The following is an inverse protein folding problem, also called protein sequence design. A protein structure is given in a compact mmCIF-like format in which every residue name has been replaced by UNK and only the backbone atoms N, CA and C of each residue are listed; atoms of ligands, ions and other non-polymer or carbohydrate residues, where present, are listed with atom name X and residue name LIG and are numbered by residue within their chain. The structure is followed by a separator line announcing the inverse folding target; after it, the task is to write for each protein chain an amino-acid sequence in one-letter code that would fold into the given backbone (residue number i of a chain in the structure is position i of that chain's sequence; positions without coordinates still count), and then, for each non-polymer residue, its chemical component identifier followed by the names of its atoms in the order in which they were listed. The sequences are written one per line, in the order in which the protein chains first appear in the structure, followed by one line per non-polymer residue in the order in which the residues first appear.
data_IF_837986971105
#
_entry.id   IF_837986971105
#
_cell.length_a   1.000
_cell.length_b   1.000
_cell.length_c   1.000
_cell.angle_alpha   90.00
_cell.angle_beta   90.00
_cell.angle_gamma   90.00
#
_symmetry.space_group_name_H-M   'P 1'
#
loop_
_entity.id
_entity.type
_entity.pdbx_description
1 polymer ?
#
# COMPACT_ATOMS: atom_id res chain seq x y z
N UNK A 1 5.67 -16.91 -1.04
CA UNK A 1 6.17 -15.75 -0.32
C UNK A 1 7.76 -15.71 -0.70
N UNK A 2 8.66 -14.90 -0.17
CA UNK A 2 10.10 -15.14 -0.83
C UNK A 2 11.06 -13.69 0.12
N UNK A 3 11.86 -13.48 0.70
CA UNK A 3 12.68 -12.81 1.11
C UNK A 3 14.05 -12.43 0.59
N UNK A 4 14.22 -11.42 0.14
CA UNK A 4 15.52 -10.77 -0.91
C UNK A 4 16.66 -10.99 0.65
N UNK A 5 17.74 -11.77 0.96
CA UNK A 5 18.37 -11.56 1.63
C UNK A 5 19.60 -10.46 0.90
N UNK A 6 19.77 -9.28 2.28
CA UNK A 6 20.58 -8.18 2.33
C UNK A 6 21.65 -8.32 3.20
N UNK A 7 23.18 -8.21 2.59
CA UNK A 7 24.37 -8.56 3.41
C UNK A 7 25.52 -6.61 3.34
N UNK A 8 25.34 -6.20 3.99
CA UNK A 8 26.14 -4.46 3.82
C UNK A 8 25.71 -3.77 3.21
N UNK A 9 23.83 -4.12 2.89
CA UNK A 9 23.43 -2.75 1.75
C UNK A 9 23.22 -3.63 0.83
N UNK A 10 23.29 -4.43 0.24
CA UNK A 10 23.70 -5.37 -1.22
C UNK A 10 22.85 -6.57 -0.91
N UNK A 11 22.41 -7.11 -2.06
CA UNK A 11 21.25 -7.96 -2.24
C UNK A 11 22.77 -9.37 -2.41
N UNK A 12 22.55 -10.28 -1.62
CA UNK A 12 23.27 -11.55 -1.84
C UNK A 12 22.65 -12.66 -2.04
N UNK A 13 21.51 -12.55 -2.30
CA UNK A 13 20.64 -14.07 -2.48
C UNK A 13 19.14 -13.68 -2.21
N UNK A 14 18.10 -14.68 -2.44
CA UNK A 14 16.21 -14.83 -2.27
C UNK A 14 16.26 -15.99 -1.32
N UNK A 15 15.65 -16.12 -0.39
CA UNK A 15 14.95 -17.09 0.09
C UNK A 15 13.31 -17.05 -0.26
N UNK A 16 13.06 -18.44 -1.26
CA UNK A 16 11.57 -18.30 -1.46
C UNK A 16 11.11 -19.57 -0.83
N UNK A 17 9.46 -19.47 -0.70
CA UNK A 17 8.86 -21.37 -0.51
C UNK A 17 9.26 -22.23 -1.29
N UNK A 18 9.90 -21.90 -2.27
CA UNK A 18 10.77 -23.46 -2.65
C UNK A 18 12.04 -23.84 -2.21
N UNK A 19 12.64 -23.15 -1.98
CA UNK A 19 13.61 -23.56 -1.07
C UNK A 19 13.60 -24.07 -0.21
N UNK A 20 12.52 -23.40 0.85
CA UNK A 20 12.02 -23.92 2.12
C UNK A 20 11.33 -25.65 2.04
N UNK A 21 10.82 -25.67 0.98
CA UNK A 21 9.47 -26.65 0.86
C UNK A 21 10.23 -27.99 1.69
N UNK A 22 11.25 -28.79 1.33
CA UNK A 22 12.06 -30.29 1.79
C UNK A 22 13.24 -29.81 2.87
N UNK A 23 13.24 -28.62 3.41
CA UNK A 23 14.29 -27.97 4.33
C UNK A 23 13.88 -28.35 5.64
N UNK A 24 14.56 -29.16 6.09
CA UNK A 24 14.14 -29.62 7.86
C UNK A 24 15.12 -29.14 8.78
N UNK A 25 15.93 -28.61 8.13
CA UNK A 25 16.82 -28.09 9.34
C UNK A 25 16.65 -26.60 9.55
N UNK A 26 16.16 -26.31 10.65
CA UNK A 26 15.55 -24.88 10.98
C UNK A 26 17.06 -24.12 10.95
N UNK A 27 18.11 -24.44 11.69
CA UNK A 27 18.81 -24.41 12.38
C UNK A 27 20.16 -23.88 11.29
N UNK A 28 19.92 -23.90 10.38
CA UNK A 28 21.36 -23.80 9.11
C UNK A 28 21.00 -22.25 8.87
N UNK A 29 21.95 -21.79 8.38
CA UNK A 29 22.10 -20.17 8.20
C UNK A 29 21.68 -20.21 6.35
N UNK A 30 20.57 -18.94 6.57
CA UNK A 30 19.97 -18.26 5.29
C UNK A 30 20.74 -18.81 4.29
N UNK A 31 22.37 -18.15 4.32
CA UNK A 31 22.76 -18.10 3.07
C UNK A 31 23.92 -19.83 2.76
N UNK A 32 23.05 -20.80 2.92
CA UNK A 32 23.32 -22.18 2.53
C UNK A 32 22.07 -22.65 1.66
N UNK A 33 20.72 -22.14 2.19
CA UNK A 33 19.57 -22.10 1.78
C UNK A 33 19.27 -21.55 0.40
N UNK A 34 19.39 -20.08 0.30
CA UNK A 34 19.31 -18.91 -0.73
C UNK A 34 19.98 -19.26 -1.94
N UNK A 35 18.67 -18.78 -2.91
CA UNK A 35 19.08 -18.77 -4.23
C UNK A 35 20.09 -17.78 -4.40
N UNK A 36 21.75 -17.93 -4.68
CA UNK A 36 22.45 -16.64 -4.10
C UNK A 36 22.68 -15.86 -5.50
N UNK A 37 23.25 -14.71 -5.34
CA UNK A 37 23.33 -13.70 -6.15
C UNK A 37 23.31 -13.91 -7.77
N UNK A 38 24.29 -14.91 -8.40
CA UNK A 38 24.36 -14.92 -9.39
C UNK A 38 23.59 -16.07 -9.96
N UNK A 39 22.73 -16.53 -9.48
CA UNK A 39 21.58 -16.75 -10.56
C UNK A 39 20.11 -15.97 -10.28
N UNK A 40 20.28 -15.14 -9.45
CA UNK A 40 19.26 -13.90 -9.35
C UNK A 40 19.19 -13.80 -10.85
N UNK A 41 18.04 -13.22 -11.45
CA UNK A 41 17.21 -12.51 -12.37
C UNK A 41 16.62 -10.99 -11.79
N UNK A 42 17.59 -10.17 -11.77
CA UNK A 42 17.24 -8.57 -11.22
C UNK A 42 16.81 -8.12 -12.73
N UNK A 43 16.16 -7.01 -11.93
CA UNK A 43 16.45 -5.56 -13.07
C UNK A 43 16.63 -3.99 -12.36
N UNK A 44 17.36 -3.53 -13.43
CA UNK A 44 18.24 -2.24 -12.86
C UNK A 44 16.74 -0.99 -12.46
N UNK A 45 16.50 -0.13 -11.26
CA UNK A 45 15.83 0.62 -11.24
C UNK A 45 15.85 1.43 -12.25
N UNK A 46 17.01 1.73 -13.12
CA UNK A 46 17.20 2.79 -14.16
C UNK A 46 16.25 2.66 -15.79
N UNK A 47 15.99 1.43 -15.82
CA UNK A 47 15.42 0.53 -16.99
C UNK A 47 14.05 0.65 -16.77
N UNK A 48 13.31 1.44 -15.93
CA UNK A 48 11.63 1.86 -16.22
C UNK A 48 10.68 0.62 -16.76
N UNK A 49 11.65 -0.39 -15.66
CA UNK A 49 10.94 -1.94 -16.93
C UNK A 49 9.14 -1.88 -16.74
N UNK A 50 8.58 -1.94 -17.54
CA UNK A 50 7.17 -1.76 -17.95
C UNK A 50 6.50 -3.28 -17.46
N UNK A 51 5.09 -3.46 -17.13
CA UNK A 51 4.73 -4.41 -16.34
C UNK A 51 4.72 -5.75 -17.56
N UNK A 52 4.64 -5.25 -18.78
CA UNK A 52 4.82 -5.99 -20.09
C UNK A 52 5.83 -7.00 -19.80
N UNK A 53 7.08 -5.83 -19.73
CA UNK A 53 8.56 -6.54 -20.22
C UNK A 53 8.61 -7.42 -18.45
N UNK A 54 8.35 -6.78 -17.51
CA UNK A 54 8.72 -7.62 -16.66
C UNK A 54 7.61 -8.71 -16.28
N UNK A 55 6.55 -9.39 -16.99
CA UNK A 55 5.73 -10.30 -17.40
C UNK A 55 6.45 -11.11 -18.34
N UNK A 56 6.71 -10.67 -19.01
CA UNK A 56 7.73 -11.52 -20.12
C UNK A 56 8.81 -12.30 -19.18
N UNK A 57 9.84 -11.75 -18.55
CA UNK A 57 10.64 -12.26 -18.02
C UNK A 57 10.36 -13.22 -16.81
N UNK A 58 9.51 -12.90 -16.10
CA UNK A 58 8.84 -13.61 -14.74
C UNK A 58 8.44 -15.35 -15.70
N UNK A 59 7.41 -14.92 -17.20
CA UNK A 59 7.44 -16.39 -17.81
C UNK A 59 8.40 -16.99 -18.25
N UNK A 60 9.56 -16.61 -18.88
CA UNK A 60 10.91 -16.69 -19.14
C UNK A 60 11.60 -17.79 -18.50
N UNK A 61 11.62 -17.26 -17.22
CA UNK A 61 12.53 -17.63 -15.90
C UNK A 61 11.54 -18.67 -15.46
N UNK A 62 10.38 -18.90 -15.38
CA UNK A 62 9.13 -19.03 -14.86
C UNK A 62 9.38 -18.83 -13.27
N UNK A 63 9.58 -17.75 -12.82
CA UNK A 63 9.71 -16.81 -11.66
C UNK A 63 8.58 -16.49 -11.31
N UNK A 64 8.15 -15.96 -9.88
CA UNK A 64 7.29 -15.36 -9.51
C UNK A 64 7.80 -13.77 -8.93
N UNK A 65 8.66 -13.93 -8.95
CA UNK A 65 9.25 -12.22 -8.87
C UNK A 65 10.35 -12.25 -9.34
N UNK A 66 10.88 -10.61 -9.07
CA UNK A 66 11.83 -10.32 -9.84
C UNK A 66 12.31 -9.15 -9.05
N UNK A 67 13.79 -8.77 -8.48
CA UNK A 67 13.84 -7.83 -7.99
C UNK A 67 14.56 -6.53 -9.02
N UNK A 68 14.16 -5.89 -7.88
CA UNK A 68 14.74 -4.03 -8.72
C UNK A 68 16.09 -3.92 -7.90
N UNK A 69 16.61 -3.71 -8.26
CA UNK A 69 17.99 -3.04 -7.87
C UNK A 69 18.70 -2.03 -8.40
N UNK A 70 19.75 -0.93 -7.60
CA UNK A 70 20.24 -0.19 -8.44
C UNK A 70 21.91 -0.68 -8.92
N UNK A 71 22.58 0.20 -9.25
CA UNK A 71 24.03 -0.44 -10.42
C UNK A 71 24.89 -1.05 -8.83
N UNK A 72 24.55 -0.11 -7.68
CA UNK A 72 25.79 -1.00 -6.22
C UNK A 72 24.71 -2.71 -5.84
N UNK A 73 23.62 -2.50 -6.26
CA UNK A 73 23.04 -4.03 -6.19
C UNK A 73 22.17 -4.21 -4.88
N UNK A 74 21.84 -2.79 -4.47
CA UNK A 74 21.13 -2.21 -3.49
C UNK A 74 19.62 -2.91 -3.63
N UNK A 75 18.76 -3.33 -3.15
CA UNK A 75 17.43 -3.55 -3.09
C UNK A 75 16.29 -1.81 -2.90
N UNK A 76 15.64 -2.05 -4.30
CA UNK A 76 14.93 -1.05 -4.55
C UNK A 76 13.79 -1.37 -4.79
N UNK A 77 13.28 -2.35 -5.12
CA UNK A 77 11.73 -3.02 -5.41
C UNK A 77 11.89 -4.50 -5.45
N UNK A 78 10.42 -4.69 -5.34
CA UNK A 78 10.32 -6.11 -6.15
C UNK A 78 9.01 -6.31 -6.73
N UNK A 79 8.94 -6.48 -7.91
CA UNK A 79 7.84 -7.15 -8.77
C UNK A 79 7.37 -8.48 -8.82
N UNK A 80 5.79 -8.46 -8.66
CA UNK A 80 5.65 -9.56 -8.72
C UNK A 80 4.12 -10.47 -9.74
N UNK A 81 4.00 -11.74 -9.91
CA UNK A 81 3.04 -11.59 -10.72
C UNK A 81 1.73 -11.43 -10.13
N UNK A 82 1.69 -11.42 -8.70
CA UNK A 82 0.87 -10.80 -8.36
C UNK A 82 0.33 -9.07 -8.57
N UNK A 83 1.25 -8.49 -8.31
CA UNK A 83 1.08 -7.11 -8.70
C UNK A 83 0.72 -6.61 -10.13
N UNK A 84 1.32 -7.46 -11.26
CA UNK A 84 0.68 -7.58 -12.72
C UNK A 84 -0.78 -8.39 -13.00
N UNK A 85 -0.59 -9.01 -12.19
CA UNK A 85 -2.54 -9.49 -12.00
C UNK A 85 -3.16 -8.50 -11.51
N UNK A 86 -3.10 -8.01 -10.19
CA UNK A 86 -3.81 -6.91 -9.48
C UNK A 86 -4.17 -5.79 -10.13
N UNK A 87 -3.15 -5.28 -11.35
CA UNK A 87 -3.45 -4.27 -12.14
C UNK A 87 -3.93 -3.92 -13.47
N UNK A 88 -4.33 -5.63 -13.82
CA UNK A 88 -5.28 -6.19 -14.40
C UNK A 88 -6.59 -5.89 -14.05
N UNK A 89 -6.57 -6.83 -12.76
CA UNK A 89 -7.98 -7.65 -12.38
C UNK A 89 -8.71 -6.29 -11.42
N UNK A 90 -7.85 -5.12 -11.42
CA UNK A 90 -8.33 -3.78 -10.65
C UNK A 90 -7.99 -2.82 -11.25
N UNK A 91 -8.64 -2.17 -12.43
CA UNK A 91 -7.88 -0.99 -13.29
C UNK A 91 -8.30 0.44 -12.60
N UNK A 92 -9.50 0.53 -12.15
CA UNK A 92 -9.42 1.37 -10.97
C UNK A 92 -9.03 1.71 -9.87
N UNK A 93 -8.13 1.06 -9.23
CA UNK A 93 -7.50 1.02 -7.62
C UNK A 93 -6.92 2.38 -7.86
N UNK A 94 -7.25 2.74 -6.75
CA UNK A 94 -6.81 4.42 -6.45
C UNK A 94 -5.40 4.13 -5.92
N UNK A 95 -4.30 4.65 -6.91
CA UNK A 95 -3.52 4.96 -6.99
C UNK A 95 -2.48 6.12 -6.98
N UNK A 96 -1.14 6.85 -6.90
CA UNK A 96 -0.63 7.59 -6.73
C UNK A 96 0.71 7.84 -8.00
N UNK A 97 0.93 9.00 -7.85
CA UNK A 97 1.77 9.57 -9.30
C UNK A 97 3.00 8.32 -9.78
N UNK A 98 3.25 7.73 -8.36
CA UNK A 98 4.17 6.15 -8.41
C UNK A 98 3.83 5.04 -8.79
N UNK A 99 2.46 5.11 -8.89
CA UNK A 99 1.83 3.87 -8.84
C UNK A 99 1.82 3.09 -7.64
N UNK A 100 1.78 3.31 -6.43
CA UNK A 100 1.23 2.64 -5.38
C UNK A 100 -0.10 2.74 -4.74
N UNK A 101 -0.59 2.01 -4.18
CA UNK A 101 -2.13 2.14 -3.61
C UNK A 101 -2.25 3.12 -2.74
N UNK A 102 -3.10 3.95 -2.86
CA UNK A 102 -3.53 5.41 -1.87
C UNK A 102 -4.07 4.30 -0.93
N UNK A 103 -3.59 4.75 0.41
CA UNK A 103 -4.23 4.02 1.90
C UNK A 103 -4.89 5.07 2.45
N UNK A 104 -6.21 5.16 3.34
CA UNK A 104 -6.18 5.39 4.48
C UNK A 104 -6.34 5.22 5.97
N UNK A 105 -6.37 5.73 6.42
CA UNK A 105 -6.28 5.60 8.11
C UNK A 105 -7.82 6.28 9.17
N UNK A 106 -7.98 5.49 10.11
CA UNK A 106 -9.33 5.70 10.79
C UNK A 106 -8.48 6.33 12.10
N UNK A 107 -9.47 7.28 12.49
CA UNK A 107 -8.86 7.76 13.99
C UNK A 107 -10.39 8.29 14.47
N UNK A 108 -10.47 8.28 15.73
CA UNK A 108 -11.25 9.25 16.70
C UNK A 108 -11.17 10.49 16.82
N UNK A 109 -11.73 10.60 17.92
CA UNK A 109 -11.83 12.31 18.88
C UNK A 109 -11.19 12.38 20.19
N UNK A 110 -10.82 11.37 20.27
CA UNK A 110 -10.24 11.11 21.99
C UNK A 110 -8.68 11.82 22.45
N UNK A 111 -8.41 11.62 23.48
CA UNK A 111 -7.10 11.67 23.57
C UNK A 111 -5.96 11.20 22.74
N UNK A 112 -4.86 11.45 22.55
CA UNK A 112 -4.07 10.81 21.79
C UNK A 112 -4.05 10.97 20.11
N UNK A 113 -5.35 11.19 19.69
CA UNK A 113 -5.61 11.01 18.51
C UNK A 113 -4.26 12.35 17.63
N UNK A 114 -4.02 13.01 18.41
CA UNK A 114 -3.39 14.01 17.15
C UNK A 114 -1.90 13.51 17.27
N UNK A 115 -1.12 12.92 18.44
CA UNK A 115 0.02 12.17 18.09
C UNK A 115 -0.15 10.92 16.78
N UNK A 116 -1.39 10.15 16.96
CA UNK A 116 -1.74 9.21 16.10
C UNK A 116 -1.84 9.76 14.88
N UNK A 117 -2.41 10.93 14.26
CA UNK A 117 -2.53 11.71 12.67
C UNK A 117 -1.44 12.18 12.56
N UNK A 118 -0.16 12.71 13.50
CA UNK A 118 1.30 12.98 13.36
C UNK A 118 2.05 11.67 12.81
N UNK A 119 2.19 10.85 13.39
CA UNK A 119 2.39 9.61 12.91
C UNK A 119 1.92 8.98 12.06
N UNK A 120 1.03 8.97 11.20
CA UNK A 120 0.03 8.53 10.30
C UNK A 120 0.96 9.32 8.99
N UNK A 121 0.52 10.79 8.86
CA UNK A 121 1.03 11.89 8.42
C UNK A 121 2.06 11.45 7.71
N UNK A 122 3.51 11.48 9.00
CA UNK A 122 4.85 11.14 8.83
C UNK A 122 4.83 9.92 8.07
N UNK A 123 4.10 8.54 7.93
CA UNK A 123 4.27 7.34 7.23
C UNK A 123 3.92 7.70 6.14
N UNK A 124 3.27 8.73 5.77
CA UNK A 124 2.86 8.57 4.15
C UNK A 124 1.12 8.36 3.76
N UNK A 125 0.30 8.51 4.61
CA UNK A 125 -1.35 8.21 4.89
C UNK A 125 -1.35 9.31 3.73
N UNK A 126 -2.13 8.70 2.66
CA UNK A 126 -3.17 9.79 2.08
C UNK A 126 -4.59 10.19 2.00
N UNK A 127 -5.09 9.67 3.06
CA UNK A 127 -6.27 10.04 3.60
C UNK A 127 -6.31 9.41 4.79
N UNK A 128 -7.28 10.49 5.93
CA UNK A 128 -7.77 10.19 7.32
C UNK A 128 -9.20 10.07 6.93
N UNK A 129 -9.37 9.43 7.65
CA UNK A 129 -11.32 9.39 7.89
C UNK A 129 -11.29 9.24 9.51
N UNK A 130 -12.25 10.36 9.87
CA UNK A 130 -12.91 10.53 11.17
C UNK A 130 -13.50 9.68 11.55
N UNK A 131 -13.62 8.50 12.00
CA UNK A 131 -14.51 7.24 12.26
C UNK A 131 -15.72 7.49 13.52
N UNK A 132 -16.70 7.80 13.55
CA UNK A 132 -17.34 8.00 15.03
C UNK A 132 -18.98 7.62 14.10
N UNK A 133 -19.73 6.98 15.29
CA UNK A 133 -21.09 7.05 15.26
C UNK A 133 -21.91 8.07 14.91
N UNK A 134 -21.04 9.54 15.39
CA UNK A 134 -22.15 10.65 15.11
C UNK A 134 -21.36 11.75 14.86
N UNK A 135 -20.96 12.21 13.26
CA UNK A 135 -19.44 12.30 12.63
C UNK A 135 -20.31 13.90 12.16
N UNK A 136 -22.19 14.32 13.25
CA UNK A 136 -22.17 15.39 12.58
C UNK A 136 -21.45 16.22 14.59
N UNK A 137 -21.14 15.58 15.36
CA UNK A 137 -20.96 15.83 17.12
C UNK A 137 -19.39 17.05 16.69
N UNK A 138 -19.62 18.13 17.81
CA UNK A 138 -18.79 19.05 17.74
C UNK A 138 -17.04 18.43 17.56
N UNK A 139 -16.44 17.04 18.22
CA UNK A 139 -15.51 16.77 18.49
C UNK A 139 -14.80 16.52 17.43
N UNK A 140 -16.25 15.66 16.10
CA UNK A 140 -15.51 15.42 14.71
C UNK A 140 -15.23 16.48 13.93
N UNK A 141 -16.06 17.71 14.28
CA UNK A 141 -16.33 18.77 13.15
C UNK A 141 -14.77 19.35 13.26
N UNK A 142 -14.53 19.72 15.10
CA UNK A 142 -13.27 20.43 15.14
C UNK A 142 -12.25 19.06 14.74
N UNK A 143 -12.08 18.14 15.08
CA UNK A 143 -11.11 17.25 14.39
C UNK A 143 -10.60 17.94 12.93
N UNK A 144 -11.62 17.07 12.39
CA UNK A 144 -11.59 17.40 10.87
C UNK A 144 -11.37 18.49 10.93
N UNK A 145 -11.31 20.08 10.83
CA UNK A 145 -10.81 21.54 10.90
C UNK A 145 -9.52 21.35 11.57
N UNK A 146 -8.86 20.07 12.76
CA UNK A 146 -7.73 20.69 12.79
C UNK A 146 -6.77 19.94 11.71
N UNK A 147 -7.39 18.77 11.81
CA UNK A 147 -6.20 18.12 10.99
C UNK A 147 -6.22 18.75 9.55
N UNK A 148 -7.37 19.58 8.63
CA UNK A 148 -7.04 20.42 7.74
C UNK A 148 -6.21 21.10 8.09
N UNK A 149 -6.02 22.47 8.79
CA UNK A 149 -5.12 23.44 9.29
C UNK A 149 -3.77 23.17 9.60
N UNK A 150 -3.62 21.73 9.87
CA UNK A 150 -2.21 21.39 10.66
C UNK A 150 -1.39 20.48 9.38
N UNK A 151 -2.54 19.62 8.66
CA UNK A 151 -1.74 18.53 7.49
C UNK A 151 -2.85 19.23 5.95
N UNK A 152 -2.72 20.04 5.25
CA UNK A 152 -4.12 20.67 4.50
C UNK A 152 -3.38 19.56 2.99
N UNK A 153 -2.62 19.11 3.16
CA UNK A 153 -2.07 18.06 2.19
C UNK A 153 -2.99 16.84 2.03
N UNK A 154 -2.89 16.23 2.83
CA UNK A 154 -4.27 15.13 3.38
C UNK A 154 -5.29 14.72 3.43
N UNK A 155 -5.99 13.99 2.63
CA UNK A 155 -7.58 14.10 2.27
C UNK A 155 -8.56 13.90 3.88
N UNK A 156 -9.41 14.28 4.14
CA UNK A 156 -9.76 14.18 5.03
C UNK A 156 -11.52 13.40 5.16
N UNK A 157 -12.21 12.72 5.35
CA UNK A 157 -13.28 12.21 5.55
C UNK A 157 -13.95 12.50 7.01
N UNK A 158 -15.27 12.77 7.17
CA UNK A 158 -15.78 12.55 8.55
C UNK A 158 -17.06 11.93 8.43
N UNK A 159 -17.34 11.03 9.05
CA UNK A 159 -18.49 10.22 9.68
C UNK A 159 -18.75 9.80 11.14
N UNK A 160 -19.88 9.01 10.91
CA UNK A 160 -21.15 8.84 9.75
C UNK A 160 -21.69 9.63 9.60
N UNK A 161 -22.92 10.10 8.93
CA UNK A 161 -23.18 11.52 8.76
C UNK A 161 -24.58 10.61 7.75
N UNK A 162 -25.64 11.43 8.21
CA UNK A 162 -26.94 10.91 7.71
C UNK A 162 -28.22 12.49 6.93
N UNK A 163 -27.68 13.54 7.49
CA UNK A 163 -28.12 14.97 7.22
C UNK A 163 -27.93 15.82 6.60
N UNK A 164 -28.38 16.38 5.04
CA UNK A 164 -27.53 17.33 4.70
C UNK A 164 -27.06 18.71 5.60
N UNK A 165 -27.38 18.61 6.63
CA UNK A 165 -26.68 20.04 7.49
C UNK A 165 -25.50 19.04 8.08
N UNK A 166 -25.17 18.05 8.49
CA UNK A 166 -23.89 17.49 8.44
C UNK A 166 -22.68 17.41 7.62
N UNK A 167 -23.50 17.34 6.55
CA UNK A 167 -22.57 17.09 5.17
C UNK A 167 -21.72 18.45 5.21
N UNK A 168 -22.90 19.75 5.04
CA UNK A 168 -22.46 21.27 5.27
C UNK A 168 -21.38 21.44 5.76
N UNK A 169 -22.18 21.19 7.51
CA UNK A 169 -20.98 21.66 8.55
C UNK A 169 -19.61 20.89 8.45
N UNK A 170 -19.55 19.71 8.11
CA UNK A 170 -18.08 18.92 7.66
C UNK A 170 -17.39 19.63 6.47
N UNK A 171 -18.20 19.69 5.28
CA UNK A 171 -17.65 20.32 4.28
C UNK A 171 -17.10 21.77 4.88
N UNK A 172 -17.77 22.38 5.53
CA UNK A 172 -17.17 23.77 6.01
C UNK A 172 -15.89 23.53 7.34
N UNK A 173 -15.63 22.77 7.50
CA UNK A 173 -14.67 22.32 8.15
C UNK A 173 -13.30 21.96 7.44
N UNK A 174 -13.86 21.53 6.21
CA UNK A 174 -12.55 21.00 5.16
C UNK A 174 -12.36 19.75 4.97
N UNK A 175 -13.67 19.28 5.18
CA UNK A 175 -13.54 17.63 4.92
C UNK A 175 -13.79 17.78 3.18
N UNK A 176 -12.66 16.75 2.44
CA UNK A 176 -12.79 16.68 1.30
C UNK A 176 -14.26 15.51 0.76
N UNK A 177 -14.52 16.74 -0.09
CA UNK A 177 -15.72 16.39 -0.82
C UNK A 177 -15.76 14.69 -1.27
N UNK A 178 -17.05 13.94 -0.71
CA UNK A 178 -17.11 12.50 -0.73
C UNK A 178 -17.16 12.21 -2.60
N UNK A 179 -16.36 11.64 -3.46
CA UNK A 179 -16.81 10.85 -4.26
C UNK A 179 -18.01 10.20 -4.60
N UNK A 180 -18.90 10.60 -4.93
CA UNK A 180 -20.38 9.18 -4.22
C UNK A 180 -19.64 7.86 -5.30
N UNK A 181 -19.52 7.05 -3.84
CA UNK A 181 -19.49 5.83 -4.09
C UNK A 181 -20.05 4.97 -5.21
N UNK A 182 -19.76 4.58 -6.60
CA UNK A 182 -20.59 3.74 -7.04
C UNK A 182 -21.27 2.52 -6.48
N UNK A 183 -22.51 2.13 -6.47
CA UNK A 183 -23.38 1.27 -6.15
C UNK A 183 -22.46 0.18 -6.48
N UNK A 184 -22.24 -0.69 -5.60
CA UNK A 184 -21.68 -1.97 -6.65
C UNK A 184 -22.83 -3.07 -6.89
N UNK A 185 -22.34 -3.28 -8.15
CA UNK A 185 -23.39 -3.88 -9.18
C UNK A 185 -23.99 -5.19 -8.17
N UNK A 186 -25.16 -5.49 -7.98
CA UNK A 186 -25.88 -6.42 -6.80
C UNK A 186 -25.09 -7.44 -7.41
N UNK A 187 -24.70 -9.20 -6.78
CA UNK A 187 -23.94 -10.11 -7.34
C UNK A 187 -25.63 -10.89 -8.17
N UNK A 188 -25.96 -10.97 -9.53
CA UNK A 188 -27.09 -11.71 -10.01
C UNK A 188 -27.69 -12.86 -9.07
N UNK A 189 -28.45 -12.66 -8.51
CA UNK A 189 -29.08 -14.28 -7.81
C UNK A 189 -28.94 -15.41 -8.72
N UNK A 190 -28.11 -16.33 -8.38
CA UNK A 190 -28.83 -18.12 -8.83
C UNK A 190 -29.93 -17.80 -9.11
N UNK A 191 -30.50 -18.31 -10.34
CA UNK A 191 -31.60 -19.09 -10.43
C UNK A 191 -31.78 -20.48 -10.49
#
# INVERSE_FOLDING_TARGET
SGFPVIDGGKVVGIVTGRDLRFETRYDVKVHQIMTPREKLITVNEKDHTTPAQAKALLNKHKLERILVVNDAFELKGLITVKDITKQTSFPNAARDAAGRLRVGAAVGVGEGTEERVEALVKAGVDAIVVDTAHGHSKGVIERVRWVKQNYPQVDVIGGNIATGAAALALAEAGASPRRPLRPRPRPARPT
#
